data_IF_200185867301
#
_entry.id   IF_200185867301
#
_cell.length_a   1.000
_cell.length_b   1.000
_cell.length_c   1.000
_cell.angle_alpha   90.00
_cell.angle_beta   90.00
_cell.angle_gamma   90.00
#
_symmetry.space_group_name_H-M   'P 1'
#
loop_
_entity.id
_entity.type
_entity.pdbx_description
1 polymer ?
#
# COMPACT_ATOMS: atom_id res chain seq x y z
N UNK A 1 -10.73 10.47 2.45
CA UNK A 1 -11.56 9.27 3.14
C UNK A 1 -11.83 8.45 2.25
N UNK A 2 -11.34 7.33 1.89
CA UNK A 2 -11.57 6.28 0.95
C UNK A 2 -12.04 4.72 1.53
N UNK A 3 -11.16 4.71 2.76
CA UNK A 3 -12.02 3.59 3.74
C UNK A 3 -13.33 3.89 4.26
N UNK A 4 -13.57 5.27 4.92
CA UNK A 4 -14.62 5.46 5.11
C UNK A 4 -16.25 4.83 4.09
N UNK A 5 -15.72 5.59 3.00
CA UNK A 5 -16.77 5.30 2.07
C UNK A 5 -17.25 4.07 1.82
N UNK A 6 -16.56 2.84 2.13
CA UNK A 6 -17.38 1.45 2.40
C UNK A 6 -18.66 1.57 3.37
N UNK A 7 -18.52 2.26 4.08
CA UNK A 7 -19.71 2.52 4.97
C UNK A 7 -20.69 3.51 4.61
N UNK A 8 -20.63 3.93 3.51
CA UNK A 8 -21.83 4.87 2.73
C UNK A 8 -22.87 4.14 2.40
N UNK A 9 -23.39 4.50 1.74
CA UNK A 9 -24.56 4.21 0.51
C UNK A 9 -23.73 3.73 -0.83
N UNK A 10 -23.39 4.80 -1.03
CA UNK A 10 -22.27 4.55 -2.46
C UNK A 10 -21.60 3.34 -2.74
N UNK A 11 -20.66 2.59 -1.16
CA UNK A 11 -19.81 1.84 -0.92
C UNK A 11 -20.19 0.15 -0.49
N UNK A 12 -21.84 0.44 -0.15
CA UNK A 12 -22.55 -0.95 0.39
C UNK A 12 -21.99 -2.13 0.06
N UNK A 13 -21.67 -2.34 -1.39
CA UNK A 13 -20.93 -3.51 -1.76
C UNK A 13 -20.14 -3.98 -2.11
N UNK A 14 -19.18 -2.76 -1.62
CA UNK A 14 -17.45 -2.70 -2.33
C UNK A 14 -16.39 -2.33 -0.83
N UNK A 15 -16.36 -3.65 -0.37
CA UNK A 15 -15.08 -3.89 0.66
C UNK A 15 -14.48 -3.56 0.53
N UNK A 16 -13.26 -2.75 1.63
CA UNK A 16 -12.13 -2.00 1.06
C UNK A 16 -11.55 -2.65 2.60
N UNK A 17 -9.95 -3.07 2.77
CA UNK A 17 -8.86 -3.79 3.92
C UNK A 17 -9.19 -2.54 4.89
N UNK A 18 -8.81 -3.22 6.06
CA UNK A 18 -9.15 -2.41 7.07
C UNK A 18 -7.73 -0.84 7.29
N UNK A 19 -8.33 -0.05 7.19
CA UNK A 19 -6.65 0.94 7.84
C UNK A 19 -6.87 1.63 9.09
N UNK A 20 -5.91 1.81 9.34
CA UNK A 20 -5.68 2.78 11.04
C UNK A 20 -6.30 3.81 11.04
N UNK A 21 -6.87 4.41 12.35
CA UNK A 21 -7.00 5.68 12.37
C UNK A 21 -5.35 6.80 12.20
N UNK A 22 -5.60 8.10 12.30
CA UNK A 22 -4.42 8.24 11.86
C UNK A 22 -3.55 8.87 13.02
N UNK A 23 -3.90 8.62 14.60
CA UNK A 23 -2.83 8.63 15.45
C UNK A 23 -1.95 7.47 15.15
N UNK A 24 -2.92 5.77 15.15
CA UNK A 24 -2.30 5.13 14.40
C UNK A 24 -1.11 4.81 13.57
N UNK A 25 -1.82 5.67 12.69
CA UNK A 25 -1.09 5.62 10.98
C UNK A 25 0.30 6.10 11.55
N UNK A 26 0.21 7.52 11.85
CA UNK A 26 1.34 8.72 12.60
C UNK A 26 2.70 7.69 13.42
N UNK A 27 2.09 7.19 14.26
CA UNK A 27 2.95 6.31 15.63
C UNK A 27 3.27 5.32 14.50
N UNK A 28 2.69 4.43 14.22
CA UNK A 28 4.00 3.08 13.32
C UNK A 28 4.63 3.86 12.28
N UNK A 29 4.29 5.40 11.96
CA UNK A 29 5.31 5.47 10.84
C UNK A 29 5.01 4.80 9.34
N UNK A 30 3.96 4.65 9.12
CA UNK A 30 3.04 4.05 8.00
C UNK A 30 3.44 5.05 6.46
N UNK A 31 3.75 5.87 6.72
CA UNK A 31 4.15 6.90 5.45
C UNK A 31 6.24 6.57 5.38
N UNK A 32 6.70 6.21 6.14
CA UNK A 32 7.85 6.30 5.79
C UNK A 32 8.41 4.80 5.06
N UNK A 33 7.79 3.84 5.02
CA UNK A 33 8.05 3.01 3.80
C UNK A 33 6.79 2.34 3.00
N UNK A 34 6.46 2.21 1.94
CA UNK A 34 5.31 1.26 1.14
C UNK A 34 4.62 0.19 2.44
N UNK A 35 2.94 0.31 2.72
CA UNK A 35 2.59 -0.31 3.69
C UNK A 35 1.36 -0.80 3.31
N UNK A 36 1.39 -2.12 3.23
CA UNK A 36 0.23 -3.27 2.76
C UNK A 36 -1.12 -3.22 3.53
N UNK A 37 -2.16 -3.46 3.05
CA UNK A 37 -3.28 -3.50 3.95
C UNK A 37 -3.95 -4.63 3.43
N UNK A 38 -4.80 -5.30 3.95
CA UNK A 38 -5.60 -6.53 4.04
C UNK A 38 -4.87 -7.92 3.37
N UNK A 39 -3.69 -7.78 4.22
CA UNK A 39 -2.65 -9.14 3.45
C UNK A 39 -3.32 -10.44 3.77
N UNK A 40 -3.86 -11.03 4.73
CA UNK A 40 -4.84 -12.00 5.23
C UNK A 40 -6.32 -11.54 5.23
N UNK A 41 -6.75 -12.57 3.96
CA UNK A 41 -8.38 -12.35 3.71
C UNK A 41 -8.82 -13.13 4.90
N UNK A 42 -8.66 -13.62 5.95
CA UNK A 42 -9.64 -14.49 7.07
C UNK A 42 -9.68 -13.62 8.33
N UNK A 43 -8.86 -12.52 7.94
CA UNK A 43 -9.06 -11.23 9.09
C UNK A 43 -9.89 -9.96 8.71
N UNK A 44 -10.44 -10.49 7.46
CA UNK A 44 -11.79 -9.48 6.30
C UNK A 44 -12.92 -10.29 7.20
N UNK A 45 -13.51 -11.41 7.46
CA UNK A 45 -14.65 -11.73 7.39
C UNK A 45 -15.84 -11.20 7.90
N UNK A 46 -15.41 -9.79 8.75
CA UNK A 46 -16.48 -8.71 9.33
C UNK A 46 -16.57 -7.47 7.83
N UNK A 47 -16.27 -7.37 6.75
CA UNK A 47 -16.03 -6.78 6.00
C UNK A 47 -17.17 -7.63 4.83
N UNK A 48 -17.33 -8.73 4.16
CA UNK A 48 -17.82 -9.24 3.64
C UNK A 48 -18.01 -10.61 3.41
N UNK A 49 -19.08 -11.12 3.19
CA UNK A 49 -19.51 -12.66 2.84
C UNK A 49 -18.28 -13.62 1.92
N UNK A 50 -17.78 -13.00 0.84
CA UNK A 50 -16.57 -13.43 0.07
C UNK A 50 -15.06 -12.83 0.25
N UNK A 51 -14.43 -12.90 1.93
CA UNK A 51 -13.64 -12.38 2.13
C UNK A 51 -12.28 -12.40 1.17
N UNK A 52 -12.05 -12.98 -0.29
CA UNK A 52 -11.30 -12.97 -1.34
C UNK A 52 -11.56 -11.86 -2.41
N UNK A 53 -12.98 -10.85 -1.85
CA UNK A 53 -13.00 -9.48 -2.69
C UNK A 53 -12.60 -8.99 -2.71
N UNK A 54 -12.11 -9.11 -1.46
CA UNK A 54 -11.51 -7.47 -0.75
C UNK A 54 -10.20 -7.52 -0.89
N UNK A 55 -10.00 -6.27 -1.61
CA UNK A 55 -8.28 -6.46 -2.22
C UNK A 55 -7.61 -6.05 -1.76
N UNK A 56 -6.25 -6.09 -1.72
CA UNK A 56 -5.17 -5.79 -0.94
C UNK A 56 -4.47 -4.69 -1.39
N UNK A 57 -4.11 -3.72 -0.72
CA UNK A 57 -3.69 -2.46 -1.01
C UNK A 57 -1.91 -1.75 -0.73
N UNK A 58 -1.77 -1.75 -1.47
CA UNK A 58 -0.15 -0.71 -1.50
C UNK A 58 -0.24 0.31 -1.57
N UNK A 59 -0.29 0.93 0.24
CA UNK A 59 -0.03 2.09 -0.02
C UNK A 59 1.03 2.77 0.02
N UNK A 60 1.49 3.96 -1.01
CA UNK A 60 2.76 4.88 -0.95
C UNK A 60 2.48 5.90 -0.90
N UNK A 61 3.09 6.53 0.23
CA UNK A 61 3.09 7.97 0.91
C UNK A 61 3.97 8.70 -0.31
N UNK A 62 3.31 9.90 -0.26
CA UNK A 62 4.72 10.75 -1.46
C UNK A 62 5.67 11.44 0.07
N UNK A 63 6.64 11.17 -0.37
CA UNK A 63 8.14 11.35 0.45
C UNK A 63 9.23 11.45 -0.02
N UNK A 64 10.30 12.89 0.25
CA UNK A 64 11.57 12.86 -0.89
C UNK A 64 12.50 11.82 -0.71
N UNK A 65 12.35 11.07 -1.49
CA UNK A 65 13.66 10.29 -1.80
C UNK A 65 14.94 10.63 -2.58
N UNK A 66 14.29 11.38 -3.65
CA UNK A 66 15.36 12.14 -4.81
C UNK A 66 14.87 13.69 -5.00
N UNK A 67 13.74 13.75 -4.59
CA UNK A 67 12.93 15.30 -5.18
C UNK A 67 12.18 16.20 -3.57
N UNK A 68 11.87 17.32 -3.24
CA UNK A 68 11.04 17.98 -2.37
C UNK A 68 9.69 18.24 -3.76
N UNK A 69 8.67 16.94 -3.42
CA UNK A 69 7.25 16.61 -4.23
C UNK A 69 6.31 17.46 -3.67
N UNK A 70 6.74 18.10 -2.14
CA UNK A 70 5.63 18.16 -1.92
C UNK A 70 5.21 19.88 -2.10
N UNK A 71 4.43 20.01 -2.93
CA UNK A 71 3.87 21.69 -4.11
C UNK A 71 2.79 21.24 -3.39
N UNK A 72 2.51 23.30 -2.88
CA UNK A 72 1.15 23.57 -3.58
C UNK A 72 0.03 23.37 -4.27
N UNK A 73 -1.37 22.93 -4.12
CA UNK A 73 -1.91 22.76 -5.01
C UNK A 73 -2.37 23.65 -5.93
N UNK A 74 -2.39 24.77 -5.68
CA UNK A 74 -2.96 26.01 -6.33
C UNK A 74 -1.59 26.63 -7.53
N UNK A 75 -0.38 25.51 -7.44
CA UNK A 75 0.83 25.60 -8.53
C UNK A 75 0.54 25.07 -10.03
N UNK A 76 0.24 25.78 -10.52
CA UNK A 76 -0.53 25.29 -12.43
C UNK A 76 0.64 25.01 -13.28
N UNK A 77 1.65 25.98 -12.77
CA UNK A 77 3.05 26.13 -13.95
C UNK A 77 4.43 25.35 -13.05
N UNK A 78 5.12 24.59 -13.93
CA UNK A 78 6.44 23.84 -13.52
C UNK A 78 7.06 23.79 -14.25
N UNK A 79 8.50 24.20 -14.20
CA UNK A 79 9.77 23.99 -15.07
C UNK A 79 9.87 22.91 -15.33
N UNK A 80 10.41 22.39 -16.46
CA UNK A 80 10.65 21.32 -17.05
C UNK A 80 11.58 19.98 -15.73
N UNK A 81 12.53 21.12 -15.00
CA UNK A 81 13.44 20.32 -13.93
C UNK A 81 12.38 20.02 -12.47
N UNK A 82 11.79 21.29 -12.24
CA UNK A 82 10.85 20.71 -11.11
C UNK A 82 9.74 19.77 -12.06
N UNK A 83 9.63 19.52 -12.85
CA UNK A 83 8.34 18.27 -13.50
C UNK A 83 9.45 16.91 -13.33
N UNK A 84 10.41 16.89 -13.82
CA UNK A 84 11.28 15.89 -13.84
C UNK A 84 11.80 15.17 -12.75
N UNK A 85 11.95 16.45 -11.84
CA UNK A 85 12.16 15.91 -10.17
C UNK A 85 11.22 15.00 -9.64
N UNK A 86 9.79 15.62 -9.75
CA UNK A 86 9.01 15.02 -8.97
C UNK A 86 8.51 13.53 -10.11
N UNK A 87 8.91 13.52 -11.38
CA UNK A 87 8.83 12.31 -11.76
C UNK A 87 9.67 11.18 -11.01
N UNK A 88 10.79 11.39 -11.27
CA UNK A 88 12.06 10.91 -10.49
C UNK A 88 11.52 10.57 -8.86
N UNK A 89 11.46 11.16 -8.22
CA UNK A 89 10.69 11.21 -6.87
C UNK A 89 9.52 10.32 -6.87
N UNK A 90 8.50 10.11 -8.00
CA UNK A 90 7.50 9.30 -7.52
C UNK A 90 8.08 7.69 -8.23
N UNK A 91 9.14 8.09 -9.14
CA UNK A 91 9.89 6.38 -9.45
C UNK A 91 10.49 5.67 -8.26
N UNK A 92 11.61 6.85 -7.67
CA UNK A 92 12.21 5.81 -6.85
C UNK A 92 11.61 6.24 -5.31
N UNK A 93 10.30 6.28 -4.96
CA UNK A 93 8.92 5.80 -3.91
C UNK A 93 8.78 4.71 -4.52
N UNK A 94 8.55 4.06 -5.44
CA UNK A 94 7.36 3.46 -5.94
C UNK A 94 8.31 2.16 -6.20
N UNK A 95 10.36 2.16 -7.01
CA UNK A 95 10.83 1.36 -7.00
C UNK A 95 12.03 1.01 -5.88
N UNK A 96 11.66 1.83 -4.59
CA UNK A 96 12.32 2.10 -3.64
C UNK A 96 13.61 1.58 -3.87
N UNK A 97 13.88 3.12 -4.70
CA UNK A 97 14.91 3.71 -5.37
C UNK A 97 15.86 2.60 -6.31
N UNK A 98 15.24 1.35 -7.08
CA UNK A 98 15.87 0.84 -7.60
C UNK A 98 16.25 -0.42 -6.79
N UNK A 99 15.58 -0.70 -5.86
CA UNK A 99 15.95 -1.91 -4.59
C UNK A 99 16.95 -1.41 -3.82
N UNK A 100 17.81 -0.17 -4.33
CA UNK A 100 19.13 0.01 -2.92
C UNK A 100 18.53 0.03 -1.80
N UNK A 101 17.69 0.56 -1.21
CA UNK A 101 16.65 0.76 -0.12
C UNK A 101 16.06 -1.02 0.05
N UNK A 102 15.87 -1.38 -0.91
CA UNK A 102 15.17 -3.03 -0.53
C UNK A 102 15.12 -3.81 -1.56
N UNK A 103 16.27 -4.75 -1.78
CA UNK A 103 16.36 -5.66 -2.78
C UNK A 103 14.94 -6.15 -3.12
N UNK A 104 14.70 -6.66 -2.08
CA UNK A 104 13.43 -7.83 -2.21
C UNK A 104 11.79 -6.87 -2.51
N UNK A 105 11.92 -5.71 -2.83
CA UNK A 105 10.69 -4.96 -2.83
C UNK A 105 10.10 -5.50 -3.85
N UNK A 106 10.85 -5.55 -5.04
CA UNK A 106 9.75 -6.12 -6.39
C UNK A 106 9.69 -7.43 -6.31
N UNK A 107 9.86 -8.39 -5.35
CA UNK A 107 9.53 -9.56 -4.92
C UNK A 107 8.26 -9.80 -4.07
N UNK A 108 8.24 -8.36 -3.18
CA UNK A 108 7.28 -8.46 -2.21
C UNK A 108 6.43 -8.13 -3.00
N UNK A 109 6.37 -7.10 -3.69
CA UNK A 109 4.63 -6.87 -4.84
C UNK A 109 4.68 -8.18 -5.63
N UNK A 110 5.50 -8.73 -6.11
CA UNK A 110 4.85 -10.01 -6.80
C UNK A 110 4.51 -10.94 -5.91
N UNK A 111 4.64 -10.95 -4.56
CA UNK A 111 3.74 -11.79 -3.72
C UNK A 111 2.47 -11.26 -3.51
N UNK A 112 2.18 -9.68 -3.24
CA UNK A 112 1.04 -9.02 -2.87
C UNK A 112 0.15 -9.59 -4.53
N UNK A 113 0.79 -9.42 -5.34
CA UNK A 113 0.13 -9.70 -6.62
C UNK A 113 -0.65 -11.02 -6.43
N UNK A 114 0.11 -12.32 -5.76
CA UNK A 114 -0.63 -13.36 -6.24
C UNK A 114 -1.39 -13.44 -5.16
N UNK A 115 -1.34 -12.99 -3.71
CA UNK A 115 -2.02 -13.54 -2.86
C UNK A 115 -3.21 -13.66 -2.39
N UNK A 116 -4.37 -12.97 -3.20
CA UNK A 116 -5.53 -13.26 -3.45
C UNK A 116 -5.93 -14.93 -3.73
N UNK A 117 -5.18 -15.07 -5.19
CA UNK A 117 -5.40 -16.68 -5.78
C UNK A 117 -4.67 -17.15 -5.04
N UNK A 118 -3.63 -17.41 -4.14
CA UNK A 118 -2.99 -18.21 -3.18
C UNK A 118 -4.20 -18.65 -2.42
N UNK A 119 -4.68 -17.56 -1.16
CA UNK A 119 -5.79 -18.25 -0.25
C UNK A 119 -6.89 -18.76 -1.23
N UNK A 120 -7.41 -18.12 -2.53
CA UNK A 120 -8.52 -18.85 -2.58
C UNK A 120 -8.10 -20.35 -3.09
N UNK A 121 -7.10 -20.76 -3.53
CA UNK A 121 -6.80 -22.15 -3.75
C UNK A 121 -6.12 -22.86 -2.42
N UNK A 122 -6.01 -22.30 -1.39
CA UNK A 122 -5.44 -22.78 -0.26
C UNK A 122 -3.48 -23.13 -0.28
N UNK A 123 -3.70 -22.21 -0.81
CA UNK A 123 -1.61 -22.65 -1.01
C UNK A 123 -0.70 -21.84 -0.04
N UNK A 124 -0.05 -22.24 0.70
CA UNK A 124 0.48 -21.74 1.44
C UNK A 124 2.40 -20.37 0.78
N UNK A 125 2.16 -19.56 1.52
CA UNK A 125 3.28 -18.88 1.68
C UNK A 125 4.17 -19.46 0.98
N UNK A 126 5.34 -19.01 -0.20
CA UNK A 126 6.89 -19.00 0.27
C UNK A 126 7.47 -18.42 1.49
N UNK A 127 8.45 -18.65 1.75
CA UNK A 127 9.50 -18.21 3.23
C UNK A 127 9.45 -17.02 2.50
N UNK A 128 10.34 -16.62 1.39
CA UNK A 128 10.11 -14.80 1.03
C UNK A 128 8.87 -14.30 0.70
N UNK A 129 7.73 -14.86 0.61
CA UNK A 129 6.73 -13.96 0.66
C UNK A 129 6.14 -13.97 2.29
N UNK A 130 6.34 -14.83 3.18
CA UNK A 130 5.97 -14.29 4.37
C UNK A 130 7.29 -13.57 5.04
N UNK A 131 8.39 -12.70 4.99
CA UNK A 131 9.26 -12.20 5.19
C UNK A 131 8.62 -10.96 4.58
N UNK A 132 8.33 -10.63 3.22
CA UNK A 132 7.87 -9.60 2.76
C UNK A 132 6.61 -8.74 3.29
N UNK A 133 5.31 -10.08 3.87
CA UNK A 133 4.13 -9.73 4.56
C UNK A 133 4.40 -9.52 6.16
N UNK A 134 5.81 -9.78 6.41
CA UNK A 134 6.08 -9.27 8.43
C UNK A 134 6.76 -8.36 7.77
N UNK A 135 7.32 -7.73 7.00
CA UNK A 135 7.85 -6.34 7.20
C UNK A 135 7.06 -5.33 6.40
N UNK A 136 6.20 -5.65 5.41
CA UNK A 136 5.57 -4.57 4.78
C UNK A 136 3.57 -4.36 5.18
N UNK A 137 3.28 -5.45 5.56
CA UNK A 137 2.11 -5.98 6.05
C UNK A 137 1.53 -5.14 7.77
N UNK A 138 0.62 -4.22 7.61
CA UNK A 138 0.10 -4.03 8.62
C UNK A 138 -1.33 -4.85 8.97
N UNK A 139 -0.42 -5.62 10.77
CA UNK A 139 -1.37 -6.48 10.97
C UNK A 139 -2.31 -6.26 11.76
N UNK A 140 -2.95 -5.19 12.24
CA UNK A 140 -4.43 -4.30 12.16
C UNK A 140 -3.85 -4.00 14.14
N UNK A 141 -2.43 -3.75 14.64
CA UNK A 141 -2.19 -3.37 15.79
C UNK A 141 -1.44 -1.87 15.68
#
# INVERSE_FOLDING_TARGET
KTYERQFSNQGKDIAFPYVPDQNTFRNLNLTSRPTFFGCDAKNLTSLTENIYDVPLVIYNANRPFSYWSNTSMVKLKYSNDERNGMIQNGYDLASRKNGELDSEFAACVGCAIIRREQERQGIEQTEQCKQCFAKYCWNGT
#
